data_IF_336148880014
#
_entry.id   IF_336148880014
#
_cell.length_a   1.000
_cell.length_b   1.000
_cell.length_c   1.000
_cell.angle_alpha   90.00
_cell.angle_beta   90.00
_cell.angle_gamma   90.00
#
_symmetry.space_group_name_H-M   'P 1'
#
loop_
_entity.id
_entity.type
_entity.pdbx_description
1 polymer ?
#
# COMPACT_ATOMS: atom_id res chain seq x y z
N UNK A 1 -14.11 -13.27 7.90
CA UNK A 1 -13.28 -12.58 8.37
C UNK A 1 -13.11 -12.24 6.74
N UNK A 2 -13.03 -11.07 6.34
CA UNK A 2 -12.72 -9.92 5.11
C UNK A 2 -11.52 -10.06 5.14
N UNK A 3 -11.37 -9.71 3.81
CA UNK A 3 -10.11 -9.23 3.02
C UNK A 3 -9.81 -8.22 2.01
N UNK A 4 -9.08 -7.16 1.77
CA UNK A 4 -9.22 -6.61 1.15
C UNK A 4 -8.09 -5.97 0.44
N UNK A 5 -8.46 -5.56 -0.49
CA UNK A 5 -6.99 -5.12 -1.74
C UNK A 5 -6.37 -3.74 -1.00
N UNK A 6 -5.36 -3.42 -1.30
CA UNK A 6 -5.00 -1.84 -1.05
C UNK A 6 -5.06 -1.06 -2.28
N UNK A 7 -5.81 -0.36 -2.93
CA UNK A 7 -6.11 0.61 -4.21
C UNK A 7 -5.69 2.22 -3.92
N UNK A 8 -5.69 2.79 -4.67
CA UNK A 8 -5.46 4.54 -4.91
C UNK A 8 -6.86 4.74 -4.61
N UNK A 9 -6.90 5.69 -3.98
CA UNK A 9 -8.48 6.65 -4.24
C UNK A 9 -8.61 7.53 -4.91
N UNK A 10 -9.23 7.19 -5.60
CA UNK A 10 -9.41 8.15 -7.15
C UNK A 10 -10.10 9.51 -6.96
N UNK A 11 -10.58 9.88 -6.07
CA UNK A 11 -11.18 11.03 -5.46
C UNK A 11 -9.69 12.19 -4.56
N UNK A 12 -8.66 11.47 -4.39
CA UNK A 12 -7.42 11.90 -4.01
C UNK A 12 -6.25 11.99 -4.69
N UNK A 13 -5.16 13.20 -4.65
CA UNK A 13 -3.99 13.39 -5.55
C UNK A 13 -3.30 11.93 -4.91
N UNK A 14 -2.13 11.36 -6.04
CA UNK A 14 -1.19 10.32 -5.55
C UNK A 14 0.10 10.88 -5.73
N UNK A 15 1.00 10.19 -5.12
CA UNK A 15 2.44 9.84 -5.53
C UNK A 15 2.94 9.15 -6.76
N UNK A 16 3.88 9.78 -7.28
CA UNK A 16 4.38 8.97 -8.36
C UNK A 16 5.94 9.31 -8.15
N UNK A 17 7.30 8.09 -8.96
CA UNK A 17 8.34 8.91 -8.86
C UNK A 17 8.60 10.15 -9.95
N UNK A 18 9.52 10.77 -9.94
CA UNK A 18 9.71 12.27 -9.96
C UNK A 18 10.68 12.07 -11.12
N UNK A 19 10.95 10.74 -11.32
CA UNK A 19 11.89 10.10 -12.79
C UNK A 19 11.30 8.67 -12.83
N UNK A 20 10.23 8.53 -13.92
CA UNK A 20 9.92 7.12 -14.05
C UNK A 20 11.28 6.29 -14.63
N UNK A 21 12.21 6.76 -15.00
CA UNK A 21 13.10 6.31 -15.29
C UNK A 21 14.26 5.38 -14.68
N UNK A 22 14.12 6.02 -13.10
CA UNK A 22 14.38 5.40 -11.98
C UNK A 22 13.52 4.53 -11.25
N UNK A 23 12.73 3.88 -11.68
CA UNK A 23 11.93 3.01 -10.80
C UNK A 23 12.53 1.67 -11.27
N UNK A 24 13.36 1.26 -12.46
CA UNK A 24 14.13 0.25 -12.47
C UNK A 24 15.29 -0.11 -11.53
N UNK A 25 15.63 1.30 -10.70
CA UNK A 25 16.97 0.96 -10.20
C UNK A 25 16.47 0.99 -8.41
N UNK A 26 15.18 1.38 -8.47
CA UNK A 26 14.49 1.78 -6.82
C UNK A 26 14.25 0.34 -6.69
N UNK A 27 14.90 -0.42 -4.94
CA UNK A 27 14.63 -1.59 -4.39
C UNK A 27 12.87 -2.00 -4.33
N UNK A 28 12.52 -0.86 -3.80
CA UNK A 28 11.20 -0.97 -4.03
C UNK A 28 9.53 -1.94 -4.83
N UNK A 29 10.41 -1.19 -6.10
CA UNK A 29 9.55 -2.21 -7.16
C UNK A 29 9.94 -3.79 -7.84
N UNK A 30 11.34 -4.33 -6.84
CA UNK A 30 11.20 -6.01 -6.94
C UNK A 30 10.03 -6.27 -6.44
N UNK A 31 9.38 -5.46 -5.63
CA UNK A 31 8.02 -6.35 -4.47
C UNK A 31 8.68 -7.82 -4.09
N UNK A 32 9.97 -8.08 -3.61
CA UNK A 32 10.43 -8.95 -3.06
C UNK A 32 10.45 -9.50 -1.79
N UNK A 33 9.61 -8.60 -1.14
CA UNK A 33 9.60 -8.57 0.62
C UNK A 33 10.69 -8.96 1.56
N UNK A 34 11.82 -8.96 0.86
CA UNK A 34 13.03 -8.57 1.48
C UNK A 34 13.07 -7.50 2.52
N UNK A 35 13.98 -7.37 3.17
CA UNK A 35 14.36 -6.53 4.37
C UNK A 35 14.78 -5.74 3.44
N UNK A 36 14.66 -4.12 2.95
CA UNK A 36 15.36 -2.96 2.42
C UNK A 36 16.27 -2.11 3.31
N UNK A 37 16.00 -2.44 4.62
CA UNK A 37 16.43 -0.81 5.34
C UNK A 37 18.18 -1.17 5.29
N UNK A 38 18.95 -2.46 5.01
CA UNK A 38 20.66 -1.64 5.21
C UNK A 38 21.29 -0.98 3.71
N UNK A 39 20.42 -0.98 2.84
CA UNK A 39 20.66 -0.67 1.94
C UNK A 39 19.73 0.42 1.32
N UNK A 40 18.86 1.18 1.67
CA UNK A 40 17.88 1.94 1.71
C UNK A 40 18.55 3.30 1.73
N UNK A 41 18.09 4.00 0.26
CA UNK A 41 18.40 5.45 0.34
C UNK A 41 17.28 5.98 -0.58
N UNK A 42 16.90 7.53 0.21
CA UNK A 42 15.35 7.68 0.38
C UNK A 42 15.49 8.10 -1.31
N UNK A 43 14.21 8.13 -2.52
CA UNK A 43 14.12 8.28 -3.26
C UNK A 43 13.06 9.27 -3.46
N UNK A 44 12.81 10.25 -4.12
CA UNK A 44 11.88 11.48 -4.35
C UNK A 44 10.86 10.38 -4.91
N UNK A 45 10.03 11.09 -4.48
CA UNK A 45 8.83 11.12 -5.04
C UNK A 45 7.74 12.35 -4.97
N UNK A 46 7.05 12.36 -6.36
CA UNK A 46 6.28 13.99 -6.76
C UNK A 46 4.97 13.72 -6.55
N UNK A 47 4.06 14.63 -6.17
CA UNK A 47 2.26 14.72 -5.73
C UNK A 47 2.15 14.88 -6.99
N UNK A 48 1.30 14.09 -8.00
CA UNK A 48 0.85 14.18 -8.99
C UNK A 48 -0.62 14.53 -8.92
N UNK A 49 -0.72 15.95 -9.16
CA UNK A 49 -1.60 16.93 -9.29
C UNK A 49 -2.98 17.15 -10.16
N UNK A 50 -2.66 16.36 -11.54
CA UNK A 50 -3.11 15.58 -12.89
C UNK A 50 -3.10 16.54 -14.10
N UNK A 51 -3.37 16.38 -14.77
CA UNK A 51 -3.30 17.21 -15.87
C UNK A 51 -4.54 17.49 -16.14
N UNK A 52 -5.65 17.60 -16.30
CA UNK A 52 -7.51 17.68 -16.29
C UNK A 52 -8.04 18.53 -15.57
N UNK A 53 -8.74 19.48 -15.75
CA UNK A 53 -9.81 20.15 -14.84
C UNK A 53 -10.62 19.23 -13.38
N UNK A 54 -10.60 18.09 -13.66
CA UNK A 54 -11.22 17.24 -13.13
C UNK A 54 -9.95 16.61 -12.03
N UNK A 55 -8.66 16.43 -12.72
CA UNK A 55 -7.51 15.91 -12.01
C UNK A 55 -7.17 17.02 -11.16
N UNK A 56 -6.99 17.98 -11.14
CA UNK A 56 -6.67 19.31 -10.65
C UNK A 56 -7.67 19.63 -9.23
N UNK A 57 -9.32 19.07 -9.38
CA UNK A 57 -9.80 19.56 -8.20
C UNK A 57 -9.66 18.32 -7.38
N UNK A 58 -8.84 17.48 -7.33
CA UNK A 58 -8.92 16.45 -6.32
C UNK A 58 -8.38 16.21 -5.16
N UNK A 59 -8.81 15.95 -4.22
CA UNK A 59 -8.44 16.22 -2.22
C UNK A 59 -6.80 16.05 -2.37
N UNK A 60 -6.30 16.88 -1.81
CA UNK A 60 -4.67 16.69 -1.39
C UNK A 60 -4.38 16.73 -0.39
N UNK A 61 -5.79 16.82 0.88
CA UNK A 61 -5.33 15.87 2.10
C UNK A 61 -5.08 15.05 2.13
N UNK A 62 -4.42 14.01 2.49
CA UNK A 62 -4.58 12.76 2.25
C UNK A 62 -3.32 12.55 3.43
N UNK A 63 -3.00 11.52 3.90
CA UNK A 63 -2.04 10.66 5.23
C UNK A 63 -1.42 9.66 4.96
N UNK A 64 -2.10 8.57 3.18
CA UNK A 64 -1.39 7.70 2.46
C UNK A 64 -1.84 7.74 1.01
N UNK A 65 -1.16 6.77 0.16
CA UNK A 65 -1.09 6.72 -0.86
C UNK A 65 -0.44 5.28 -1.21
N UNK A 66 -1.34 5.07 -2.89
CA UNK A 66 -0.80 3.37 -3.05
C UNK A 66 -0.72 4.17 -4.10
N UNK A 67 0.97 3.72 -4.64
CA UNK A 67 1.17 4.21 -6.08
C UNK A 67 1.37 3.24 -7.00
N UNK A 68 1.01 3.28 -7.88
CA UNK A 68 0.10 1.81 -8.66
C UNK A 68 0.40 0.52 -7.67
N UNK A 69 -0.11 -0.53 -7.81
CA UNK A 69 -0.56 -2.00 -7.40
C UNK A 69 0.96 -2.31 -6.48
N UNK A 70 1.07 -1.92 -5.15
CA UNK A 70 2.09 -2.06 -4.03
C UNK A 70 3.30 -1.17 -3.81
N UNK A 71 2.98 0.00 -3.96
CA UNK A 71 3.61 0.81 -3.28
C UNK A 71 2.44 1.53 -2.24
N UNK A 72 2.94 1.17 -1.28
CA UNK A 72 1.87 1.93 -0.39
C UNK A 72 3.32 2.88 0.59
N UNK A 73 2.70 4.49 0.64
CA UNK A 73 3.07 5.35 1.46
C UNK A 73 2.34 6.21 2.22
N UNK A 74 2.93 5.99 3.40
CA UNK A 74 2.49 6.41 4.95
C UNK A 74 2.71 7.91 5.49
N UNK A 75 2.05 8.77 5.98
CA UNK A 75 2.16 9.92 6.49
C UNK A 75 3.68 9.51 8.03
N UNK A 76 3.82 10.02 8.55
CA UNK A 76 4.69 10.03 9.94
C UNK A 76 3.31 9.46 10.93
N UNK A 77 2.42 10.09 11.03
CA UNK A 77 1.72 9.80 11.53
C UNK A 77 1.09 8.23 11.66
N UNK A 78 0.79 8.13 10.72
CA UNK A 78 0.50 6.23 10.39
C UNK A 78 1.88 5.43 10.92
N UNK A 79 2.88 5.95 11.07
CA UNK A 79 4.39 4.85 11.01
C UNK A 79 3.87 4.42 12.64
N UNK A 80 3.73 5.21 13.48
CA UNK A 80 3.75 5.01 14.73
C UNK A 80 2.89 4.08 15.30
N UNK A 81 1.53 4.15 14.41
CA UNK A 81 0.19 2.67 14.36
C UNK A 81 0.92 1.41 13.60
N UNK A 82 1.37 1.64 12.66
CA UNK A 82 1.88 0.59 11.92
C UNK A 82 3.12 -0.20 13.06
N UNK A 83 4.33 0.64 12.93
CA UNK A 83 5.18 -0.03 13.79
C UNK A 83 4.86 -0.95 14.92
N UNK A 84 3.53 -0.68 15.82
CA UNK A 84 3.02 -1.07 16.83
C UNK A 84 2.40 -2.49 16.32
N UNK A 85 1.60 -2.23 15.61
CA UNK A 85 0.63 -2.91 15.50
C UNK A 85 1.20 -4.37 14.29
N UNK A 86 2.20 -3.73 13.28
CA UNK A 86 2.69 -4.87 12.14
C UNK A 86 4.00 -5.05 12.49
N UNK A 87 4.26 -6.61 12.68
CA UNK A 87 5.68 -6.89 12.73
C UNK A 87 6.55 -7.00 11.75
N UNK A 88 5.53 -7.03 10.75
CA UNK A 88 6.35 -7.98 9.55
C UNK A 88 6.31 -6.44 8.42
N UNK A 89 6.35 -5.13 8.80
CA UNK A 89 6.50 -3.95 7.81
C UNK A 89 7.94 -3.25 8.45
N UNK A 90 8.17 -2.88 7.47
CA UNK A 90 9.18 -1.92 7.52
C UNK A 90 9.25 -0.26 6.53
N UNK A 91 9.12 0.63 7.29
CA UNK A 91 9.03 2.38 7.26
C UNK A 91 9.95 2.77 6.95
N UNK A 92 10.43 2.99 5.39
CA UNK A 92 11.28 3.33 4.82
C UNK A 92 11.37 5.22 4.37
N UNK A 93 12.05 5.48 4.77
CA UNK A 93 11.73 7.36 4.50
C UNK A 93 11.98 7.80 3.00
N UNK A 94 10.89 7.71 2.55
CA UNK A 94 10.96 8.90 1.06
C UNK A 94 11.10 10.44 0.85
N UNK A 95 11.52 11.10 -0.38
CA UNK A 95 11.66 12.13 -0.18
C UNK A 95 10.38 12.84 -1.40
N UNK A 96 9.17 13.75 0.13
CA UNK A 96 8.31 13.93 -0.80
C UNK A 96 8.61 15.40 -1.47
N UNK A 97 7.83 15.54 -2.55
CA UNK A 97 8.17 17.10 -3.32
C UNK A 97 7.27 18.14 -2.41
N UNK A 98 6.24 17.98 -1.91
CA UNK A 98 5.45 18.54 -1.05
C UNK A 98 5.85 18.90 0.34
N UNK A 99 7.08 18.64 0.60
CA UNK A 99 7.58 18.71 1.70
C UNK A 99 7.05 17.60 2.71
N UNK A 100 6.05 16.94 2.83
CA UNK A 100 5.71 15.98 4.21
C UNK A 100 6.05 14.86 4.35
N UNK A 101 6.40 14.79 5.19
CA UNK A 101 7.14 13.47 5.74
C UNK A 101 6.76 11.93 5.60
N UNK A 102 6.77 11.35 4.69
CA UNK A 102 6.72 10.16 4.09
C UNK A 102 7.33 9.09 4.14
N UNK A 103 7.02 8.13 4.06
CA UNK A 103 7.79 6.85 3.96
C UNK A 103 7.08 5.30 3.20
N UNK A 104 8.04 4.65 2.90
CA UNK A 104 7.40 3.43 2.08
C UNK A 104 7.16 2.96 3.00
N UNK A 105 5.84 1.56 2.82
CA UNK A 105 5.75 0.57 3.83
C UNK A 105 6.00 -0.19 3.00
N UNK A 106 7.47 -0.86 3.49
CA UNK A 106 7.75 -2.22 2.55
C UNK A 106 6.42 -3.42 3.89
N UNK A 107 6.30 -4.21 3.46
CA UNK A 107 5.51 -5.53 3.84
C UNK A 107 6.64 -6.59 3.33
N UNK A 108 7.22 -7.10 4.65
CA UNK A 108 8.21 -8.57 4.99
C UNK A 108 7.26 -9.55 4.33
N UNK A 109 8.06 -10.49 3.93
CA UNK A 109 7.57 -11.65 3.79
C UNK A 109 6.78 -11.70 2.48
N UNK A 110 6.66 -12.86 2.17
CA UNK A 110 5.75 -13.32 0.82
C UNK A 110 5.37 -14.35 1.02
N UNK A 111 3.28 -15.04 1.21
CA UNK A 111 3.00 -16.24 1.64
C UNK A 111 2.25 -16.52 0.81
N UNK A 112 2.22 -17.99 0.60
CA UNK A 112 1.17 -18.43 -0.26
C UNK A 112 -0.41 -18.15 0.07
N UNK A 113 -0.96 -17.30 -0.08
CA UNK A 113 -2.27 -16.74 0.47
C UNK A 113 -2.82 -17.05 -0.73
N UNK A 114 -3.08 -16.85 -1.87
CA UNK A 114 -4.29 -17.70 -2.62
C UNK A 114 -4.37 -19.00 -2.47
N UNK A 115 -5.54 -19.29 -2.92
CA UNK A 115 -6.18 -20.57 -2.96
C UNK A 115 -6.17 -20.90 -4.82
N UNK A 116 -5.58 -21.80 -5.17
CA UNK A 116 -5.92 -22.04 -6.94
C UNK A 116 -5.44 -23.14 -6.61
N UNK A 117 -6.23 -24.27 -7.83
CA UNK A 117 -6.11 -25.71 -8.31
C UNK A 117 -4.91 -25.75 -9.43
N UNK A 118 -5.31 -24.48 -10.36
CA UNK A 118 -4.32 -24.83 -11.54
C UNK A 118 -4.39 -23.17 -12.45
N UNK A 119 -3.31 -23.27 -13.11
CA UNK A 119 -2.60 -21.86 -13.70
C UNK A 119 -3.89 -21.10 -14.31
N UNK A 120 -5.26 -21.48 -15.01
CA UNK A 120 -6.51 -21.26 -15.13
C UNK A 120 -7.11 -20.52 -14.30
N UNK A 121 -7.03 -20.87 -12.94
CA UNK A 121 -8.06 -20.01 -12.16
C UNK A 121 -7.26 -18.57 -11.49
N UNK A 122 -5.33 -18.75 -11.46
CA UNK A 122 -5.17 -17.30 -11.23
C UNK A 122 -5.24 -16.40 -12.23
N UNK A 123 -5.47 -16.93 -13.59
CA UNK A 123 -5.77 -15.65 -14.92
C UNK A 123 -7.28 -15.20 -14.54
N UNK A 124 -8.43 -16.31 -14.30
CA UNK A 124 -9.45 -15.84 -14.09
C UNK A 124 -9.66 -14.92 -12.57
N UNK A 125 -9.10 -14.99 -11.29
CA UNK A 125 -9.19 -14.21 -10.43
C UNK A 125 -8.07 -13.13 -10.83
N UNK A 126 -7.00 -12.95 -11.70
CA UNK A 126 -6.32 -11.84 -11.68
C UNK A 126 -7.13 -11.01 -12.51
N UNK A 127 -8.00 -11.88 -13.71
CA UNK A 127 -8.71 -10.75 -14.58
C UNK A 127 -10.20 -10.59 -13.97
N UNK A 128 -10.97 -11.24 -12.95
CA UNK A 128 -11.99 -10.83 -12.54
C UNK A 128 -11.66 -10.45 -10.92
N UNK A 129 -10.75 -10.04 -10.41
CA UNK A 129 -10.55 -9.83 -8.90
C UNK A 129 -11.08 -10.10 -8.26
N UNK A 130 -11.67 -11.61 -8.38
CA UNK A 130 -12.50 -12.16 -7.27
C UNK A 130 -11.62 -13.46 -6.72
N UNK A 131 -10.55 -12.89 -5.70
CA UNK A 131 -9.94 -13.68 -4.81
C UNK A 131 -10.35 -14.38 -3.89
N UNK A 132 -9.57 -15.69 -4.11
CA UNK A 132 -9.97 -17.00 -2.91
C UNK A 132 -8.82 -17.16 -2.00
N UNK A 133 -8.72 -17.36 -0.95
CA UNK A 133 -7.61 -17.57 -0.12
C UNK A 133 -7.65 -18.58 1.25
N UNK A 134 -5.78 -18.65 1.12
CA UNK A 134 -5.87 -20.33 2.19
C UNK A 134 -6.48 -19.35 3.92
N UNK A 135 -6.72 -20.31 4.62
CA UNK A 135 -7.18 -20.03 5.82
C UNK A 135 -5.56 -19.68 6.93
N UNK A 136 -4.71 -19.98 6.29
CA UNK A 136 -3.73 -19.63 7.27
C UNK A 136 -3.28 -18.31 7.03
N UNK A 137 -3.84 -17.29 6.55
CA UNK A 137 -4.05 -15.64 6.28
C UNK A 137 -4.59 -15.37 7.85
N UNK A 138 -5.32 -16.07 8.49
CA UNK A 138 -6.18 -15.32 9.41
C UNK A 138 -5.52 -14.89 10.79
N UNK A 139 -4.20 -14.81 10.64
CA UNK A 139 -3.42 -14.32 11.90
C UNK A 139 -2.70 -13.29 10.94
N UNK A 140 -2.60 -12.63 9.81
CA UNK A 140 -2.19 -11.94 8.95
C UNK A 140 -2.76 -10.33 9.72
N UNK A 141 -2.17 -9.34 9.25
CA UNK A 141 -3.37 -7.65 9.18
C UNK A 141 -2.51 -6.82 7.99
N UNK A 142 -1.63 -7.52 7.06
CA UNK A 142 -1.44 -6.81 6.16
C UNK A 142 0.01 -8.31 5.82
N UNK A 143 -0.15 -8.30 4.49
CA UNK A 143 0.29 -9.55 3.35
C UNK A 143 0.64 -9.22 1.87
N UNK A 144 1.39 -9.61 1.13
CA UNK A 144 1.82 -9.99 -0.14
C UNK A 144 1.78 -11.91 -0.30
N UNK A 145 1.04 -11.86 -1.54
CA UNK A 145 1.31 -13.02 -1.90
C UNK A 145 2.10 -13.20 -2.61
N UNK A 146 2.53 -14.42 -2.56
CA UNK A 146 3.94 -15.25 -3.11
C UNK A 146 3.83 -14.62 -5.05
N UNK A 147 2.70 -14.84 -5.74
CA UNK A 147 2.30 -15.03 -6.80
C UNK A 147 1.79 -13.51 -7.07
N UNK A 148 1.13 -12.84 -6.50
CA UNK A 148 0.42 -11.34 -6.74
C UNK A 148 1.61 -10.07 -5.83
N UNK A 149 2.96 -10.57 -5.79
CA UNK A 149 3.41 -9.76 -4.63
C UNK A 149 3.75 -8.61 -4.45
N UNK A 150 3.20 -7.41 -5.79
CA UNK A 150 2.74 -6.74 -6.50
C UNK A 150 1.56 -5.68 -5.08
N UNK A 151 0.78 -6.97 -4.94
CA UNK A 151 -0.46 -6.49 -4.20
C UNK A 151 -0.62 -6.62 -2.74
N UNK A 152 -0.97 -5.48 -2.19
CA UNK A 152 -0.88 -5.58 -0.45
C UNK A 152 -2.72 -6.11 -0.18
N UNK A 153 -2.92 -7.00 0.51
CA UNK A 153 -3.75 -7.51 1.22
C UNK A 153 -3.54 -7.26 2.40
N UNK A 154 -5.14 -6.90 2.69
CA UNK A 154 -5.31 -6.71 4.30
C UNK A 154 -6.66 -7.20 4.98
N UNK A 155 -6.33 -7.79 6.36
CA UNK A 155 -7.78 -8.29 6.88
C UNK A 155 -8.38 -7.25 7.41
N UNK A 156 -9.57 -7.45 8.15
CA UNK A 156 -10.73 -6.62 8.52
C UNK A 156 -9.89 -6.33 9.95
N UNK A 157 -9.25 -6.80 10.81
CA UNK A 157 -8.29 -6.00 12.24
C UNK A 157 -7.32 -5.47 11.25
N UNK A 158 -7.01 -5.12 10.31
CA UNK A 158 -6.08 -4.04 9.87
C UNK A 158 -6.61 -2.65 9.82
N UNK A 159 -8.08 -2.92 9.02
CA UNK A 159 -9.29 -1.70 8.84
C UNK A 159 -9.64 -1.09 9.99
N UNK A 160 -9.95 -2.25 11.13
CA UNK A 160 -10.11 -1.98 12.83
C UNK A 160 -9.14 -0.96 13.25
N UNK A 161 -7.94 -1.43 12.95
CA UNK A 161 -6.98 -0.28 13.41
C UNK A 161 -6.78 0.76 13.10
N UNK A 162 -6.95 1.00 11.62
CA UNK A 162 -6.93 2.10 10.79
C UNK A 162 -7.44 2.98 11.31
N UNK A 163 -8.80 2.42 11.53
CA UNK A 163 -10.30 3.28 11.83
C UNK A 163 -10.07 3.84 13.25
N UNK A 164 -9.95 3.34 14.16
CA UNK A 164 -9.80 3.47 15.54
C UNK A 164 -8.73 4.58 16.01
N UNK A 165 -7.34 4.79 15.59
CA UNK A 165 -6.34 5.29 15.60
C UNK A 165 -6.60 6.64 14.68
N UNK A 166 -7.06 6.70 13.59
CA UNK A 166 -8.00 8.54 12.97
C UNK A 166 -8.57 8.85 13.26
N UNK A 167 -10.12 8.09 14.08
CA UNK A 167 -11.55 8.98 14.92
C UNK A 167 -10.67 9.53 15.94
N UNK A 168 -9.76 9.46 16.65
CA UNK A 168 -9.18 10.34 17.89
C UNK A 168 -7.94 11.65 17.91
N UNK A 169 -7.43 12.28 16.82
CA UNK A 169 -7.08 12.71 16.40
C UNK A 169 -8.39 14.35 15.93
N UNK A 170 -8.42 15.40 15.97
CA UNK A 170 -9.22 16.34 15.23
C UNK A 170 -9.15 16.73 14.08
N UNK A 171 -8.70 15.88 13.44
CA UNK A 171 -9.42 15.70 12.16
C UNK A 171 -9.51 14.95 11.33
N UNK A 172 -10.52 14.83 10.68
CA UNK A 172 -10.97 13.46 9.65
C UNK A 172 -10.07 13.23 8.76
N UNK A 173 -9.13 11.80 9.14
CA UNK A 173 -8.33 11.95 8.20
C UNK A 173 -9.19 11.07 6.89
N UNK A 174 -8.87 11.67 5.83
CA UNK A 174 -9.14 11.24 4.90
C UNK A 174 -8.20 10.03 4.08
N UNK A 175 -8.48 8.99 3.59
CA UNK A 175 -7.48 8.10 3.18
C UNK A 175 -7.40 7.94 1.72
N UNK A 176 -6.48 8.26 0.86
CA UNK A 176 -6.53 8.60 -0.28
C UNK A 176 -6.34 7.01 -1.16
N UNK A 177 -6.21 5.44 0.02
CA UNK A 177 -6.58 4.24 -0.08
C UNK A 177 -7.23 3.95 -0.12
N UNK A 178 -8.34 3.22 -1.21
CA UNK A 178 -9.48 2.46 -1.20
C UNK A 178 -8.98 0.98 -0.55
N UNK A 179 -9.82 0.78 0.43
CA UNK A 179 -10.18 -0.99 0.44
C UNK A 179 -11.30 -1.39 -0.07
N UNK A 180 -10.59 -2.36 -0.84
CA UNK A 180 -11.60 -3.23 -2.14
C UNK A 180 -11.72 -4.71 -0.84
N UNK A 181 -12.85 -5.03 -1.10
CA UNK A 181 -13.62 -6.26 -0.30
C UNK A 181 -13.83 -7.39 -1.43
N UNK A 182 -12.79 -8.24 -1.11
CA UNK A 182 -12.82 -9.30 -2.40
C UNK A 182 -13.17 -10.80 -1.72
#
# INVERSE_FOLDING_TARGET
MNIYLIRHDVDHFKFHLQDESDSFSVAAFDFCGESLFNGWKPYKIELFKGKTKAEKSLNGDFNSSCFSSGLLYVEHSLTVVLSRQVKNIELLKVIASDERDFYYANVLGKIPALHYDNRQDLQIMSRTQEYKFNKSINKMLIFRDEILSSNYFVTDRFVDIFQNDFQHGNRSVQHNTYLWNI
#
